data_IF_462810397711
#
_entry.id   IF_462810397711
#
_cell.length_a   1.000
_cell.length_b   1.000
_cell.length_c   1.000
_cell.angle_alpha   90.00
_cell.angle_beta   90.00
_cell.angle_gamma   90.00
#
_symmetry.space_group_name_H-M   'P 1'
#
loop_
_entity.id
_entity.type
_entity.pdbx_description
1 polymer ?
#
# COMPACT_ATOMS: atom_id res chain seq x y z
N UNK A 1 20.78 33.26 -16.77
CA UNK A 1 20.99 31.56 -17.62
C UNK A 1 20.31 30.75 -16.97
N UNK A 2 20.60 30.53 -15.22
CA UNK A 2 20.54 29.09 -15.17
C UNK A 2 18.76 28.85 -14.75
N UNK A 3 18.09 30.15 -14.09
CA UNK A 3 16.74 30.39 -14.85
C UNK A 3 15.85 30.02 -15.83
N UNK A 4 16.60 30.04 -16.69
CA UNK A 4 15.58 29.87 -18.23
C UNK A 4 15.90 28.11 -18.19
N UNK A 5 17.04 27.73 -17.86
CA UNK A 5 17.45 26.13 -18.68
C UNK A 5 17.04 25.12 -17.52
N UNK A 6 16.70 26.09 -16.02
CA UNK A 6 15.75 24.94 -15.24
C UNK A 6 14.30 25.26 -15.44
N UNK A 7 13.52 26.24 -16.49
CA UNK A 7 12.71 26.13 -16.97
C UNK A 7 12.15 25.19 -18.41
N UNK A 8 13.81 24.97 -19.21
CA UNK A 8 13.52 24.49 -20.48
C UNK A 8 13.59 23.10 -19.75
N UNK A 9 13.99 22.76 -19.22
CA UNK A 9 13.95 21.08 -18.20
C UNK A 9 12.48 20.61 -17.49
N UNK A 10 11.87 21.66 -16.72
CA UNK A 10 10.75 21.53 -16.18
C UNK A 10 9.69 21.57 -17.31
N UNK A 11 9.78 22.11 -18.35
CA UNK A 11 8.76 21.93 -19.26
C UNK A 11 8.72 20.63 -20.28
N UNK A 12 10.41 20.61 -20.09
CA UNK A 12 10.37 18.99 -20.76
C UNK A 12 9.69 17.93 -20.04
N UNK A 13 9.65 18.16 -19.15
CA UNK A 13 9.05 17.13 -18.00
C UNK A 13 7.68 17.09 -17.88
N UNK A 14 7.29 18.29 -18.18
CA UNK A 14 5.44 18.63 -18.51
C UNK A 14 5.06 18.14 -19.68
N UNK A 15 5.75 18.47 -20.50
CA UNK A 15 5.84 18.09 -21.70
C UNK A 15 4.98 16.72 -21.86
N UNK A 16 6.29 15.90 -21.26
CA UNK A 16 6.36 14.61 -21.71
C UNK A 16 5.26 13.69 -20.88
N UNK A 17 5.01 14.08 -19.85
CA UNK A 17 3.47 14.42 -18.59
C UNK A 17 2.77 14.35 -19.72
N UNK A 18 1.96 15.20 -20.36
CA UNK A 18 0.81 15.82 -21.22
C UNK A 18 0.67 14.59 -22.28
N UNK A 19 1.89 14.14 -23.05
CA UNK A 19 2.01 13.29 -24.17
C UNK A 19 1.93 11.98 -23.68
N UNK A 20 1.86 11.56 -22.11
CA UNK A 20 1.54 10.12 -21.65
C UNK A 20 -0.09 10.04 -21.26
N UNK A 21 0.02 11.27 -20.96
CA UNK A 21 -2.14 11.58 -20.78
C UNK A 21 -2.63 10.83 -22.38
N UNK A 22 -2.30 10.93 -23.03
CA UNK A 22 -2.76 10.40 -24.66
C UNK A 22 -3.97 10.72 -24.98
N UNK A 23 -4.25 12.57 -24.65
CA UNK A 23 -5.35 13.35 -25.35
C UNK A 23 -4.65 13.69 -26.69
N UNK A 24 -3.70 13.11 -26.86
CA UNK A 24 -2.84 13.81 -28.69
C UNK A 24 -2.85 12.76 -29.15
N UNK A 25 -2.90 11.76 -29.78
CA UNK A 25 -2.78 11.06 -30.97
C UNK A 25 -1.29 10.67 -31.40
N UNK A 26 -1.25 12.07 -31.96
CA UNK A 26 0.35 12.15 -32.84
C UNK A 26 1.27 12.59 -31.91
N UNK A 27 1.32 12.79 -30.20
CA UNK A 27 2.19 13.03 -29.50
C UNK A 27 2.51 12.03 -28.86
N UNK A 28 1.89 10.95 -29.14
CA UNK A 28 2.38 9.57 -28.34
C UNK A 28 4.06 9.00 -28.63
N UNK A 29 4.54 9.48 -29.20
CA UNK A 29 6.06 9.45 -30.03
C UNK A 29 7.05 9.63 -28.76
N UNK A 30 6.74 11.40 -27.77
CA UNK A 30 7.17 11.87 -27.07
C UNK A 30 6.75 11.37 -25.80
N UNK A 31 5.85 10.24 -25.31
CA UNK A 31 5.62 9.74 -24.67
C UNK A 31 5.98 8.43 -23.83
N UNK A 32 7.41 7.88 -25.09
CA UNK A 32 8.10 6.90 -24.32
C UNK A 32 8.94 7.20 -23.68
N UNK A 33 8.89 5.93 -22.60
CA UNK A 33 9.84 6.12 -21.69
C UNK A 33 11.15 5.34 -21.93
N UNK A 34 12.54 6.07 -21.70
CA UNK A 34 13.57 5.43 -22.09
C UNK A 34 14.39 5.00 -20.74
N UNK A 35 14.62 3.69 -20.42
CA UNK A 35 15.36 3.06 -19.32
C UNK A 35 14.59 3.32 -17.63
N UNK A 36 15.42 2.39 -16.41
CA UNK A 36 14.51 2.99 -15.15
C UNK A 36 14.29 4.03 -14.70
N UNK A 37 14.65 5.23 -15.31
CA UNK A 37 14.91 6.36 -14.55
C UNK A 37 13.88 7.13 -15.56
N UNK A 38 12.97 6.35 -16.13
CA UNK A 38 11.85 7.69 -16.84
C UNK A 38 12.60 8.89 -17.32
N UNK A 39 13.32 8.92 -18.34
CA UNK A 39 13.95 10.32 -18.83
C UNK A 39 13.35 10.66 -20.04
N UNK A 40 12.95 11.82 -20.03
CA UNK A 40 12.19 12.41 -21.32
C UNK A 40 13.05 12.52 -22.44
N UNK A 41 13.82 11.71 -22.77
CA UNK A 41 15.15 11.90 -24.03
C UNK A 41 14.85 13.05 -25.05
N UNK A 42 13.59 12.12 -25.60
CA UNK A 42 12.95 12.52 -26.96
C UNK A 42 12.52 13.81 -26.84
N UNK A 43 11.56 14.20 -25.93
CA UNK A 43 11.39 15.84 -25.16
C UNK A 43 12.42 16.91 -25.26
N UNK A 44 13.38 16.25 -24.63
CA UNK A 44 14.82 17.44 -24.19
C UNK A 44 15.24 17.62 -25.25
N UNK A 45 15.66 16.86 -26.66
CA UNK A 45 15.64 16.68 -27.86
C UNK A 45 15.00 17.85 -28.39
N UNK A 46 13.79 17.82 -28.74
CA UNK A 46 12.58 18.52 -29.13
C UNK A 46 12.90 20.11 -28.53
N UNK A 47 12.95 20.34 -27.03
CA UNK A 47 12.87 21.62 -26.48
C UNK A 47 14.07 22.24 -26.55
N UNK A 48 15.27 21.18 -26.98
CA UNK A 48 16.51 21.64 -27.33
C UNK A 48 16.72 22.37 -28.75
N UNK A 49 16.23 21.69 -29.51
CA UNK A 49 15.89 22.22 -30.89
C UNK A 49 15.29 23.92 -31.50
N UNK A 50 13.60 23.51 -30.33
CA UNK A 50 12.96 24.65 -30.53
C UNK A 50 14.04 25.77 -29.70
N UNK A 51 14.76 25.79 -28.65
CA UNK A 51 15.33 26.95 -28.12
C UNK A 51 16.64 27.17 -28.75
N UNK A 52 17.48 26.63 -29.39
CA UNK A 52 18.31 26.58 -30.87
C UNK A 52 17.62 27.91 -31.66
N UNK A 53 16.80 27.26 -32.55
CA UNK A 53 15.57 27.83 -33.28
C UNK A 53 15.55 29.21 -32.82
N UNK A 54 15.24 29.97 -31.68
CA UNK A 54 14.57 30.86 -31.41
C UNK A 54 15.84 31.57 -31.15
N UNK A 55 17.39 31.44 -30.26
CA UNK A 55 18.13 31.72 -30.23
C UNK A 55 19.58 32.31 -31.73
N UNK A 56 18.49 31.24 -32.64
CA UNK A 56 19.52 31.46 -33.79
C UNK A 56 19.28 33.07 -34.38
N UNK A 57 17.69 33.41 -34.56
CA UNK A 57 16.98 34.53 -35.43
C UNK A 57 17.49 35.57 -34.61
N UNK A 58 18.05 35.52 -33.40
CA UNK A 58 19.42 36.66 -33.52
C UNK A 58 20.85 36.47 -33.87
N UNK A 59 20.76 37.12 -35.40
CA UNK A 59 21.66 36.65 -36.12
C UNK A 59 23.57 37.29 -35.34
N UNK A 60 23.58 38.32 -34.41
CA UNK A 60 24.61 38.46 -33.42
C UNK A 60 25.26 37.79 -32.74
N UNK A 61 24.51 36.39 -31.85
CA UNK A 61 24.55 35.93 -30.53
C UNK A 61 25.08 34.77 -31.06
N UNK A 62 25.97 34.15 -31.70
CA UNK A 62 27.25 32.33 -31.94
C UNK A 62 27.67 32.12 -30.86
N UNK A 63 28.04 32.72 -29.89
CA UNK A 63 28.48 32.45 -28.83
C UNK A 63 27.70 31.61 -27.64
N UNK A 64 26.15 32.28 -27.48
CA UNK A 64 25.26 32.52 -26.49
C UNK A 64 25.00 30.34 -27.01
N UNK A 65 24.76 30.54 -28.34
CA UNK A 65 24.33 29.07 -28.59
C UNK A 65 25.45 27.64 -28.04
N UNK A 66 26.74 28.43 -28.32
CA UNK A 66 27.72 27.20 -27.56
C UNK A 66 27.69 27.48 -26.14
N UNK A 67 27.26 28.13 -24.94
CA UNK A 67 27.32 28.44 -24.08
C UNK A 67 26.45 28.09 -23.46
N UNK A 68 24.79 27.59 -24.46
CA UNK A 68 23.66 26.98 -23.71
C UNK A 68 23.75 25.82 -23.89
N UNK A 69 24.57 25.23 -25.29
CA UNK A 69 24.03 23.88 -24.94
C UNK A 69 25.05 22.79 -23.78
N UNK A 70 26.50 23.68 -23.78
CA UNK A 70 27.02 22.94 -22.70
C UNK A 70 26.69 22.77 -21.45
N UNK A 71 26.10 24.06 -20.86
CA UNK A 71 24.96 24.10 -19.96
C UNK A 71 24.09 23.62 -19.75
N UNK A 72 22.98 23.26 -21.64
CA UNK A 72 22.01 22.15 -21.19
C UNK A 72 22.33 20.64 -21.09
N UNK A 73 23.58 20.46 -22.07
CA UNK A 73 24.08 19.15 -21.24
C UNK A 73 24.59 18.52 -19.75
N UNK A 74 25.09 19.56 -19.52
CA UNK A 74 25.78 20.13 -17.30
C UNK A 74 23.94 19.44 -17.11
N UNK A 75 22.85 20.46 -17.38
CA UNK A 75 21.84 20.26 -16.07
C UNK A 75 20.96 19.14 -16.76
N UNK A 76 21.13 18.53 -17.57
CA UNK A 76 20.45 17.12 -18.38
C UNK A 76 21.03 15.92 -17.33
N UNK A 77 22.78 15.95 -17.30
CA UNK A 77 22.99 15.19 -15.92
C UNK A 77 22.48 15.33 -14.62
N UNK A 78 22.52 16.82 -14.50
CA UNK A 78 21.66 16.32 -12.81
C UNK A 78 20.75 16.31 -12.53
N UNK A 79 19.39 16.80 -13.63
CA UNK A 79 18.13 16.43 -13.41
C UNK A 79 17.53 15.62 -13.66
N UNK A 80 18.32 14.01 -13.73
CA UNK A 80 17.89 12.66 -14.20
C UNK A 80 17.15 11.81 -13.21
N UNK A 81 16.87 12.67 -11.54
CA UNK A 81 16.98 12.22 -10.17
C UNK A 81 15.60 12.32 -9.96
N UNK A 82 14.95 13.61 -10.10
CA UNK A 82 13.42 14.07 -9.57
C UNK A 82 12.71 13.26 -10.47
N UNK A 83 11.86 12.61 -9.82
CA UNK A 83 10.58 11.60 -10.36
C UNK A 83 9.70 12.70 -9.30
N UNK A 84 9.14 13.02 -10.08
CA UNK A 84 8.09 14.44 -10.06
C UNK A 84 6.81 13.88 -9.71
N UNK A 85 6.21 12.19 -9.55
CA UNK A 85 5.35 11.58 -8.87
C UNK A 85 3.97 11.42 -10.53
N UNK A 86 3.33 10.78 -10.53
CA UNK A 86 2.31 10.54 -11.78
C UNK A 86 1.27 11.17 -11.62
N UNK A 87 0.51 11.71 -12.90
CA UNK A 87 -0.42 12.61 -12.64
C UNK A 87 -1.96 11.70 -12.70
N UNK A 88 -1.60 10.19 -12.71
CA UNK A 88 -2.50 9.16 -12.44
C UNK A 88 -2.45 8.94 -10.99
N UNK A 89 -1.58 8.76 -10.42
CA UNK A 89 -1.30 8.92 -9.09
C UNK A 89 -1.98 9.91 -8.11
N UNK A 90 -1.59 11.26 -8.41
CA UNK A 90 -2.16 12.39 -8.28
C UNK A 90 -3.74 12.38 -8.22
N UNK A 91 -4.17 12.35 -9.49
CA UNK A 91 -5.50 11.84 -9.62
C UNK A 91 -6.63 10.60 -9.25
N UNK A 92 -5.69 10.05 -8.88
CA UNK A 92 -6.04 8.75 -7.93
C UNK A 92 -6.39 9.13 -6.55
N UNK A 93 -5.43 9.79 -5.87
CA UNK A 93 -5.54 10.02 -4.29
C UNK A 93 -6.62 11.05 -4.28
N UNK A 94 -6.48 12.49 -5.27
CA UNK A 94 -7.55 13.39 -5.12
C UNK A 94 -9.21 12.38 -5.13
N UNK A 95 -9.05 11.75 -6.30
CA UNK A 95 -10.07 10.71 -6.35
C UNK A 95 -10.93 10.45 -4.22
N UNK A 96 -10.21 9.31 -4.35
CA UNK A 96 -10.18 9.23 -3.16
C UNK A 96 -10.77 10.01 -1.50
N UNK A 97 -9.80 10.95 -1.68
CA UNK A 97 -10.03 12.20 -0.99
C UNK A 97 -11.34 12.71 -1.02
N UNK A 98 -11.99 12.71 -2.13
CA UNK A 98 -12.99 13.83 -2.78
C UNK A 98 -14.33 12.61 -2.40
N UNK A 99 -14.25 10.96 -2.52
CA UNK A 99 -14.70 10.17 -2.72
C UNK A 99 -15.34 10.19 -1.00
N UNK A 100 -14.29 10.01 -0.03
CA UNK A 100 -14.34 9.67 1.07
C UNK A 100 -14.89 11.39 1.83
N UNK A 101 -14.79 12.19 1.35
CA UNK A 101 -15.19 13.35 1.83
C UNK A 101 -16.84 13.70 1.68
N UNK A 102 -17.55 13.05 0.47
CA UNK A 102 -18.62 12.65 -0.14
C UNK A 102 -19.31 11.75 1.26
N UNK A 103 -18.64 10.11 1.75
CA UNK A 103 -19.15 9.49 2.61
C UNK A 103 -19.65 10.15 3.86
N UNK A 104 -18.80 11.33 4.44
CA UNK A 104 -18.95 11.95 5.41
C UNK A 104 -20.75 12.80 5.01
N UNK A 105 -20.74 13.44 3.85
CA UNK A 105 -22.34 14.19 4.32
C UNK A 105 -23.52 12.99 4.25
N UNK A 106 -23.10 11.32 4.01
CA UNK A 106 -24.19 10.87 3.78
C UNK A 106 -24.31 10.30 5.40
N UNK A 107 -25.57 10.48 5.74
CA UNK A 107 -26.30 10.11 7.29
C UNK A 107 -26.64 8.68 7.21
N UNK A 108 -25.72 7.98 8.24
CA UNK A 108 -26.08 6.36 8.70
C UNK A 108 -27.45 5.95 8.57
N UNK A 109 -27.75 5.20 7.65
CA UNK A 109 -28.90 4.49 8.45
C UNK A 109 -29.42 3.20 8.65
N UNK A 110 -29.97 2.65 9.69
CA UNK A 110 -29.71 1.51 10.16
C UNK A 110 -29.93 -0.01 9.12
N UNK A 111 -30.84 0.17 8.38
CA UNK A 111 -30.94 -0.38 7.15
C UNK A 111 -29.95 -0.91 5.86
N UNK A 112 -28.76 0.58 6.64
CA UNK A 112 -28.07 0.53 5.53
C UNK A 112 -26.25 -0.30 5.98
N UNK A 113 -26.60 -1.01 7.05
CA UNK A 113 -25.29 -1.78 8.28
C UNK A 113 -24.43 -2.75 6.92
N UNK A 114 -22.94 -2.10 7.08
CA UNK A 114 -21.78 -2.83 6.47
C UNK A 114 -20.78 -3.09 7.63
N UNK A 115 -20.48 -4.25 7.25
CA UNK A 115 -19.26 -4.59 8.40
C UNK A 115 -17.95 -4.00 8.04
N UNK A 116 -17.48 -3.18 8.52
CA UNK A 116 -15.69 -2.51 8.61
C UNK A 116 -15.17 -3.26 9.73
N UNK A 117 -14.18 -4.22 9.34
CA UNK A 117 -13.15 -5.37 10.20
C UNK A 117 -12.53 -4.73 10.78
N UNK A 118 -11.84 -4.45 11.86
CA UNK A 118 -10.64 -4.83 12.33
C UNK A 118 -9.75 -5.92 12.77
N UNK A 119 -9.16 -6.71 12.08
CA UNK A 119 -8.69 -7.90 12.00
C UNK A 119 -7.11 -7.90 12.93
N UNK A 120 -7.22 -8.01 14.54
CA UNK A 120 -6.04 -8.05 15.50
C UNK A 120 -5.40 -9.90 15.20
N UNK A 121 -4.90 -9.87 14.34
CA UNK A 121 -3.68 -11.32 14.01
C UNK A 121 -2.91 -11.28 14.51
N UNK A 122 -2.11 -10.24 14.83
CA UNK A 122 -0.52 -10.19 14.59
C UNK A 122 -0.11 -10.59 12.98
N UNK A 123 0.70 -11.42 13.34
CA UNK A 123 1.34 -12.00 11.68
C UNK A 123 0.42 -12.70 11.22
N UNK A 124 -0.52 -12.81 10.02
CA UNK A 124 -1.10 -13.57 9.00
C UNK A 124 -0.55 -14.64 8.76
N UNK A 125 0.72 -15.04 8.72
CA UNK A 125 1.21 -16.23 8.31
C UNK A 125 1.19 -17.28 9.67
N UNK A 126 0.86 -16.87 10.37
CA UNK A 126 0.87 -17.40 11.99
C UNK A 126 -0.88 -17.47 12.05
N UNK A 127 -1.54 -16.86 11.63
CA UNK A 127 -3.25 -16.94 11.78
C UNK A 127 -3.73 -16.92 10.65
N UNK A 128 -3.98 -17.31 9.25
CA UNK A 128 -4.31 -17.48 8.33
C UNK A 128 -6.02 -17.51 8.28
N UNK A 129 -5.98 -18.42 9.26
CA UNK A 129 -7.48 -18.99 9.12
C UNK A 129 -8.57 -17.73 9.66
N UNK A 130 -8.20 -16.50 10.54
CA UNK A 130 -8.43 -15.46 11.23
C UNK A 130 -9.04 -14.83 10.16
N UNK A 131 -7.72 -14.35 9.15
CA UNK A 131 -7.89 -13.51 8.22
C UNK A 131 -8.65 -13.99 6.96
N UNK A 132 -8.63 -15.48 6.72
CA UNK A 132 -9.53 -15.56 5.33
C UNK A 132 -10.65 -15.83 5.72
N UNK A 133 -11.36 -15.92 7.16
CA UNK A 133 -13.13 -15.79 7.72
C UNK A 133 -13.30 -14.54 7.56
N UNK A 134 -12.13 -13.49 7.64
CA UNK A 134 -12.72 -12.29 7.81
C UNK A 134 -13.20 -11.62 6.31
N UNK A 135 -12.03 -12.30 5.73
CA UNK A 135 -12.03 -12.01 4.01
C UNK A 135 -13.30 -12.33 3.33
N UNK A 136 -14.14 -13.72 3.82
CA UNK A 136 -15.24 -14.50 3.36
C UNK A 136 -16.61 -13.36 3.74
N UNK A 137 -16.29 -12.69 5.36
CA UNK A 137 -17.57 -11.82 5.69
C UNK A 137 -17.30 -10.71 5.07
N UNK A 138 -16.13 -10.10 4.71
CA UNK A 138 -16.32 -8.84 3.86
C UNK A 138 -16.39 -9.05 2.37
N UNK A 139 -16.02 -10.52 1.95
CA UNK A 139 -15.99 -10.57 0.25
C UNK A 139 -15.09 -9.71 -0.52
N UNK A 140 -14.71 -8.73 -0.09
CA UNK A 140 -13.62 -7.75 -0.85
C UNK A 140 -14.51 -6.31 -0.90
N UNK A 141 -15.80 -6.15 -0.45
CA UNK A 141 -16.74 -4.82 -0.83
C UNK A 141 -16.78 -4.20 0.70
N UNK A 142 -16.52 -4.44 1.42
CA UNK A 142 -15.95 -4.07 2.91
C UNK A 142 -15.07 -3.44 3.32
N UNK A 143 -14.94 -2.46 4.38
CA UNK A 143 -12.87 -2.16 4.46
C UNK A 143 -13.01 -3.45 5.75
N UNK A 144 -11.51 -3.91 5.68
CA UNK A 144 -10.93 -4.65 6.13
C UNK A 144 -9.32 -3.87 6.81
N UNK A 145 -8.94 -3.98 8.03
CA UNK A 145 -7.62 -3.30 8.57
C UNK A 145 -7.17 -4.59 9.13
N UNK A 146 -5.68 -4.63 8.78
CA UNK A 146 -5.46 -6.01 9.95
C UNK A 146 -3.76 -4.91 10.51
N UNK A 147 -3.98 -5.60 12.07
CA UNK A 147 -3.29 -5.16 13.22
C UNK A 147 -1.64 -6.33 12.67
N UNK A 148 -0.48 -5.57 12.90
CA UNK A 148 0.76 -6.14 13.14
C UNK A 148 1.19 -6.86 12.34
N UNK A 149 2.10 -6.78 11.27
CA UNK A 149 3.42 -7.62 10.80
C UNK A 149 4.06 -6.32 10.03
N UNK A 150 5.26 -6.78 10.16
CA UNK A 150 6.05 -5.82 9.98
C UNK A 150 7.05 -6.50 8.47
N UNK A 151 6.64 -7.65 7.81
CA UNK A 151 7.22 -8.69 6.70
C UNK A 151 6.14 -8.81 5.95
N UNK A 152 4.82 -8.58 6.01
CA UNK A 152 3.94 -9.13 5.38
C UNK A 152 3.53 -8.47 3.83
N UNK A 153 4.40 -7.44 2.92
CA UNK A 153 3.13 -6.78 2.17
C UNK A 153 3.28 -8.20 0.59
N UNK A 154 4.40 -9.38 0.88
CA UNK A 154 4.43 -10.04 0.18
C UNK A 154 3.46 -10.97 0.04
N UNK A 155 3.26 -11.45 1.42
CA UNK A 155 2.06 -12.43 1.73
C UNK A 155 0.70 -11.86 0.97
N UNK A 156 0.41 -11.05 1.50
CA UNK A 156 -0.77 -10.00 1.03
C UNK A 156 -0.75 -9.51 -0.71
N UNK A 157 0.02 -10.06 -1.12
CA UNK A 157 -0.14 -9.87 -2.94
C UNK A 157 -0.36 -11.82 -3.28
N UNK A 158 0.01 -12.60 -2.58
CA UNK A 158 -0.07 -13.84 -3.03
C UNK A 158 -1.36 -14.16 -2.26
N UNK A 159 -1.88 -13.46 -1.34
CA UNK A 159 -3.19 -14.14 -1.07
C UNK A 159 -3.97 -12.78 -1.39
N UNK A 160 -4.77 -12.88 -2.36
CA UNK A 160 -5.58 -12.03 -3.30
C UNK A 160 -6.73 -11.39 -2.38
N UNK A 161 -6.23 -11.15 -1.02
CA UNK A 161 -7.37 -10.23 -0.15
C UNK A 161 -7.17 -8.74 0.01
N UNK A 162 -8.11 -8.07 -0.25
CA UNK A 162 -8.24 -6.98 -0.11
C UNK A 162 -8.05 -5.98 1.20
N UNK A 163 -7.67 -6.00 1.66
CA UNK A 163 -7.23 -5.41 3.32
C UNK A 163 -6.00 -4.42 3.47
N UNK A 164 -6.59 -3.58 4.04
CA UNK A 164 -5.21 -2.49 4.72
C UNK A 164 -4.43 -2.78 5.74
N UNK A 165 -3.70 -2.77 5.41
CA UNK A 165 -2.71 -3.13 6.55
C UNK A 165 -2.17 -2.04 7.22
N UNK A 166 -1.96 -1.79 8.69
CA UNK A 166 -1.65 -0.95 9.68
C UNK A 166 -0.95 -1.18 10.92
N UNK A 167 0.11 -0.96 10.59
CA UNK A 167 1.48 -1.35 11.93
C UNK A 167 1.34 0.11 12.88
N UNK A 168 1.34 -0.57 14.28
CA UNK A 168 1.13 0.44 15.51
C UNK A 168 2.37 0.18 16.40
N UNK A 169 3.52 1.48 16.65
CA UNK A 169 4.70 0.96 17.32
C UNK A 169 3.97 1.50 18.73
N UNK A 170 3.92 0.69 20.01
CA UNK A 170 3.07 0.78 21.38
C UNK A 170 4.15 0.01 22.36
N UNK A 171 4.15 0.79 23.44
CA UNK A 171 4.58 -0.04 24.93
C UNK A 171 3.85 -1.43 24.86
N UNK A 172 2.21 -1.53 24.83
CA UNK A 172 1.69 -2.83 25.04
C UNK A 172 0.80 -2.77 24.21
N UNK A 173 0.13 -4.16 24.10
CA UNK A 173 -0.79 -4.12 23.29
C UNK A 173 -2.09 -3.26 23.20
N UNK A 174 -2.30 -3.53 24.32
CA UNK A 174 -3.91 -2.69 24.72
C UNK A 174 -3.59 -1.50 24.28
N UNK A 175 -2.35 -0.51 24.52
CA UNK A 175 -2.19 0.89 24.01
C UNK A 175 -2.52 1.07 22.13
N UNK A 176 -1.81 -0.41 21.87
CA UNK A 176 -1.94 -0.07 20.28
C UNK A 176 -2.81 -0.51 19.61
N UNK A 177 -4.03 -1.01 19.81
CA UNK A 177 -4.83 -1.66 19.91
C UNK A 177 -5.94 0.00 20.36
N UNK A 178 -6.20 0.84 21.27
CA UNK A 178 -6.74 1.69 21.46
C UNK A 178 -6.44 2.63 20.02
N UNK A 179 -5.30 2.98 19.86
CA UNK A 179 -5.00 4.02 18.46
C UNK A 179 -5.36 3.21 17.34
N UNK A 180 -5.70 2.02 17.14
CA UNK A 180 -6.35 1.66 15.72
C UNK A 180 -8.09 2.04 15.78
N UNK A 181 -8.54 2.06 17.14
CA UNK A 181 -9.76 2.19 17.48
C UNK A 181 -9.94 4.00 17.14
N UNK A 182 -8.98 4.89 16.87
CA UNK A 182 -9.40 6.38 16.67
C UNK A 182 -9.22 6.66 15.07
N UNK A 183 -9.46 5.76 14.21
CA UNK A 183 -9.23 6.24 12.77
C UNK A 183 -10.69 6.80 12.05
N UNK A 184 -10.48 7.29 11.36
CA UNK A 184 -11.01 8.52 10.68
C UNK A 184 -12.87 8.33 10.09
N UNK A 185 -13.43 9.00 11.26
CA UNK A 185 -14.91 8.85 10.90
C UNK A 185 -16.28 7.48 10.02
N UNK A 186 -15.47 7.84 8.95
CA UNK A 186 -16.56 7.16 7.73
C UNK A 186 -15.62 5.87 7.46
N UNK A 187 -14.46 5.73 7.46
CA UNK A 187 -13.81 4.58 7.24
C UNK A 187 -13.23 3.70 8.29
N UNK A 188 -13.82 4.16 9.23
CA UNK A 188 -13.66 3.90 10.42
C UNK A 188 -14.18 2.18 10.89
N UNK A 189 -13.69 1.00 11.08
CA UNK A 189 -14.20 -0.04 11.76
C UNK A 189 -15.34 0.06 12.49
N UNK A 190 -16.04 -1.09 12.62
CA UNK A 190 -17.07 -0.86 13.42
C UNK A 190 -17.20 -2.40 14.27
N UNK A 191 -16.56 -3.37 13.60
CA UNK A 191 -16.53 -4.94 14.08
C UNK A 191 -15.24 -4.97 14.68
N UNK A 192 -14.59 -5.63 15.87
CA UNK A 192 -13.70 -6.04 15.94
C UNK A 192 -13.61 -7.59 16.14
N UNK A 193 -12.93 -8.22 15.30
CA UNK A 193 -12.25 -10.00 15.36
C UNK A 193 -11.05 -10.11 16.04
N UNK A 194 -11.30 -10.69 16.71
CA UNK A 194 -9.92 -11.43 17.74
C UNK A 194 -10.00 -13.08 17.44
N UNK A 195 -8.77 -13.62 17.52
CA UNK A 195 -8.32 -15.11 18.37
C UNK A 195 -8.99 -15.09 19.33
N UNK A 196 -9.68 -16.50 19.99
CA UNK A 196 -9.84 -16.67 21.03
C UNK A 196 -8.63 -17.18 21.69
N UNK A 197 -8.16 -16.48 22.61
CA UNK A 197 -6.65 -16.56 23.71
C UNK A 197 -6.83 -18.06 24.53
N UNK A 198 -6.01 -19.02 23.84
CA UNK A 198 -6.16 -20.51 25.10
C UNK A 198 -5.11 -20.77 25.57
N UNK A 199 -4.09 -20.26 25.85
CA UNK A 199 -3.24 -19.75 26.67
C UNK A 199 -3.45 -18.82 27.81
N UNK A 200 -4.73 -18.61 28.09
CA UNK A 200 -5.09 -17.70 29.66
C UNK A 200 -4.41 -18.42 30.26
N UNK A 201 -4.71 -19.92 30.91
CA UNK A 201 -4.11 -20.00 32.15
C UNK A 201 -2.70 -20.14 32.55
N UNK A 202 -1.74 -19.81 31.77
CA UNK A 202 -0.30 -19.50 31.58
C UNK A 202 0.35 -18.17 31.64
N UNK A 203 -0.63 -17.64 30.80
CA UNK A 203 0.22 -15.89 30.28
C UNK A 203 -1.51 -15.19 31.37
N UNK A 204 -0.62 -14.57 32.43
CA UNK A 204 -2.23 -14.22 32.65
C UNK A 204 -2.32 -12.49 32.36
N UNK A 205 -0.96 -12.15 32.76
CA UNK A 205 -0.60 -10.90 32.09
C UNK A 205 -1.24 -10.22 30.79
N UNK A 206 -0.90 -11.04 29.82
CA UNK A 206 -1.78 -11.06 27.99
C UNK A 206 -3.01 -11.27 28.44
N UNK A 207 -3.78 -11.94 29.18
CA UNK A 207 -5.36 -12.51 29.17
C UNK A 207 -5.78 -11.38 29.85
N UNK A 208 -5.57 -10.33 30.81
CA UNK A 208 -6.19 -9.34 31.29
C UNK A 208 -5.97 -8.23 30.44
N UNK A 209 -4.45 -7.98 29.37
CA UNK A 209 -4.60 -7.19 28.54
C UNK A 209 -5.92 -7.69 27.37
N UNK A 210 -5.55 -8.96 26.89
CA UNK A 210 -6.84 -9.57 25.94
C UNK A 210 -8.18 -9.13 26.70
N UNK A 211 -8.37 -9.18 27.68
CA UNK A 211 -9.75 -8.51 28.28
C UNK A 211 -10.19 -7.19 28.31
N UNK A 212 -9.14 -6.86 28.99
CA UNK A 212 -9.16 -5.37 28.96
C UNK A 212 -9.34 -4.49 27.46
N UNK A 213 -8.51 -4.92 26.07
CA UNK A 213 -9.61 -4.64 24.66
C UNK A 213 -10.57 -5.11 24.74
N UNK A 214 -11.48 -6.23 24.70
CA UNK A 214 -12.66 -6.19 24.49
C UNK A 214 -13.12 -5.85 25.21
N UNK A 215 -13.13 -4.85 26.75
CA UNK A 215 -14.07 -3.74 27.87
C UNK A 215 -13.78 -2.58 26.64
N UNK A 216 -12.78 -1.97 26.44
CA UNK A 216 -12.60 -0.95 25.91
C UNK A 216 -12.79 -1.01 24.36
N UNK A 217 -13.10 -1.56 23.57
CA UNK A 217 -13.85 -1.80 22.63
C UNK A 217 -15.48 -2.23 22.30
N UNK A 218 -16.00 -2.32 23.51
CA UNK A 218 -17.49 -2.19 24.11
C UNK A 218 -18.04 -1.12 24.62
N UNK A 219 -17.29 -0.37 24.86
CA UNK A 219 -17.29 0.78 25.68
C UNK A 219 -17.02 1.80 24.40
N UNK A 220 -16.81 1.43 23.55
CA UNK A 220 -16.17 1.91 22.57
C UNK A 220 -17.36 1.94 21.16
N UNK A 221 -18.48 0.98 21.65
CA UNK A 221 -19.25 0.69 20.54
C UNK A 221 -19.19 -0.17 19.90
N UNK A 222 -17.86 -0.71 19.06
CA UNK A 222 -17.76 -1.81 18.45
C UNK A 222 -18.60 -3.44 18.21
N UNK A 223 -19.12 -3.90 17.25
CA UNK A 223 -18.85 -5.41 17.71
C UNK A 223 -17.92 -5.85 17.78
N UNK A 224 -18.15 -7.27 18.30
CA UNK A 224 -16.96 -7.64 18.62
C UNK A 224 -17.35 -9.48 18.00
N UNK A 225 -16.13 -9.42 17.52
CA UNK A 225 -16.14 -11.01 17.00
C UNK A 225 -15.14 -12.07 17.79
N UNK A 226 -15.38 -13.31 18.55
CA UNK A 226 -14.07 -13.84 19.10
C UNK A 226 -14.38 -15.73 17.61
N UNK A 227 -12.71 -15.79 17.36
CA UNK A 227 -12.71 -17.10 16.46
C UNK A 227 -12.31 -18.01 17.43
N UNK A 228 -12.74 -18.95 17.76
CA UNK A 228 -12.13 -20.25 18.58
C UNK A 228 -12.13 -21.23 17.80
N UNK A 229 -11.18 -21.94 17.68
CA UNK A 229 -10.78 -23.24 17.25
C UNK A 229 -10.50 -24.65 17.91
N UNK A 230 -10.96 -25.59 17.73
CA UNK A 230 -10.01 -26.35 18.89
C UNK A 230 -8.91 -26.68 18.81
N UNK A 231 -8.05 -26.96 18.25
CA UNK A 231 -6.61 -27.02 17.61
C UNK A 231 -6.19 -25.42 18.24
N UNK A 232 -6.58 -24.39 18.40
CA UNK A 232 -6.00 -23.13 18.03
C UNK A 232 -5.95 -22.78 16.47
N UNK A 233 -5.51 -21.31 16.83
CA UNK A 233 -5.06 -20.41 15.58
C UNK A 233 -3.79 -20.24 15.20
N UNK A 234 -2.90 -20.39 16.50
CA UNK A 234 -1.74 -20.07 16.43
C UNK A 234 -0.64 -21.03 15.82
N UNK A 235 -0.22 -21.21 14.28
CA UNK A 235 0.57 -21.78 13.57
C UNK A 235 2.12 -21.42 14.01
N UNK A 236 2.57 -22.27 14.92
CA UNK A 236 4.12 -21.69 14.70
C UNK A 236 4.83 -22.34 13.89
N UNK A 237 5.27 -21.33 12.86
CA UNK A 237 6.34 -21.99 12.54
C UNK A 237 7.49 -21.72 13.04
N UNK A 238 8.21 -23.05 13.33
CA UNK A 238 9.62 -22.99 14.22
C UNK A 238 10.40 -22.74 12.70
N UNK A 239 11.44 -21.92 12.87
CA UNK A 239 12.03 -21.68 11.77
C UNK A 239 11.43 -20.32 11.27
N UNK A 240 11.90 -19.11 11.84
CA UNK A 240 12.69 -17.75 10.91
C UNK A 240 12.78 -16.98 12.07
N UNK A 241 13.81 -17.12 13.07
CA UNK A 241 14.26 -15.78 13.40
C UNK A 241 15.69 -15.88 13.10
N UNK A 242 15.75 -16.06 11.73
CA UNK A 242 17.39 -15.51 11.17
C UNK A 242 16.78 -13.91 10.40
N UNK A 243 16.94 -13.10 11.51
CA UNK A 243 17.91 -11.85 10.72
C UNK A 243 18.58 -11.64 10.44
N UNK A 244 18.87 -12.38 8.75
CA UNK A 244 19.95 -11.82 7.63
C UNK A 244 18.75 -11.78 6.34
N UNK A 245 19.26 -10.62 5.60
CA UNK A 245 18.94 -10.08 4.44
C UNK A 245 18.48 -10.69 3.21
N UNK A 246 17.52 -10.30 2.36
CA UNK A 246 17.35 -10.90 1.13
C UNK A 246 16.68 -13.01 1.02
N UNK A 247 15.75 -12.83 1.58
CA UNK A 247 15.06 -14.14 1.24
C UNK A 247 14.38 -14.27 -0.15
N UNK A 248 14.87 -15.05 -0.80
CA UNK A 248 14.36 -15.51 -2.11
C UNK A 248 12.75 -16.02 -2.08
N UNK A 249 11.72 -15.13 -2.99
CA UNK A 249 10.26 -15.61 -3.18
C UNK A 249 10.16 -16.78 -3.09
N UNK A 250 11.05 -17.54 -3.81
CA UNK A 250 10.65 -19.36 -4.27
C UNK A 250 10.19 -19.78 -2.62
N UNK A 251 11.09 -20.13 -1.87
CA UNK A 251 11.11 -20.54 -0.66
C UNK A 251 9.72 -20.50 -0.18
N UNK A 252 9.61 -18.73 0.62
CA UNK A 252 8.03 -18.56 1.10
C UNK A 252 6.71 -19.78 0.53
N UNK A 253 6.73 -19.57 -0.84
CA UNK A 253 6.31 -20.15 -1.67
C UNK A 253 6.03 -21.90 -1.38
N UNK A 254 6.85 -22.17 -1.24
CA UNK A 254 7.00 -24.45 -0.98
C UNK A 254 6.52 -24.26 0.48
N UNK A 255 6.75 -23.42 1.44
CA UNK A 255 6.55 -23.76 3.05
C UNK A 255 4.77 -23.45 2.95
N UNK A 256 3.90 -22.37 1.85
CA UNK A 256 3.00 -22.31 1.89
C UNK A 256 2.15 -23.42 1.15
N UNK A 257 2.81 -23.94 0.07
CA UNK A 257 1.94 -25.08 -0.14
C UNK A 257 1.85 -26.26 0.40
N UNK A 258 3.40 -26.58 1.56
CA UNK A 258 3.06 -27.71 2.72
C UNK A 258 1.89 -27.39 3.34
N UNK A 259 1.85 -25.77 3.67
CA UNK A 259 0.55 -25.81 4.46
C UNK A 259 -1.11 -26.41 4.15
N UNK A 260 -0.88 -25.41 3.02
CA UNK A 260 -2.53 -25.81 2.48
C UNK A 260 -2.13 -27.66 1.89
N UNK A 261 -1.97 -28.31 1.96
CA UNK A 261 -1.58 -29.72 1.69
C UNK A 261 -2.09 -30.24 2.88
N UNK A 262 -1.19 -30.03 4.08
CA UNK A 262 -1.73 -30.50 5.51
C UNK A 262 -3.32 -29.98 5.75
N UNK A 263 -3.64 -28.90 5.76
CA UNK A 263 -4.95 -28.36 5.80
C UNK A 263 -5.98 -29.11 4.96
N UNK A 264 -5.52 -29.44 3.80
CA UNK A 264 -6.80 -30.42 3.01
C UNK A 264 -6.63 -32.10 3.56
N UNK A 265 -5.18 -32.62 3.69
CA UNK A 265 -5.44 -33.56 4.34
C UNK A 265 -6.16 -33.91 5.59
N UNK A 266 -6.30 -32.76 6.93
CA UNK A 266 -7.04 -33.20 7.56
C UNK A 266 -7.94 -32.78 8.14
N UNK A 267 -8.63 -32.17 6.84
CA UNK A 267 -10.85 -31.81 6.44
C UNK A 267 -10.76 -33.78 5.84
N UNK A 268 -10.01 -34.02 5.21
CA UNK A 268 -10.61 -35.61 4.30
C UNK A 268 -10.59 -36.79 5.65
N UNK A 269 -9.61 -36.45 6.35
CA UNK A 269 -10.23 -37.36 7.45
C UNK A 269 -10.99 -37.01 8.79
N UNK A 270 -11.73 -35.78 8.62
CA UNK A 270 -12.77 -35.57 9.42
C UNK A 270 -14.42 -36.05 8.48
N UNK A 271 -14.03 -36.15 7.69
CA UNK A 271 -15.45 -36.98 5.97
C UNK A 271 -15.15 -38.09 6.32
N UNK A 272 -14.31 -38.77 6.43
CA UNK A 272 -14.13 -40.34 6.97
C UNK A 272 -14.41 -41.42 7.89
N UNK A 273 -14.90 -40.52 9.24
CA UNK A 273 -15.67 -40.95 10.42
C UNK A 273 -16.35 -40.20 10.73
#
# INVERSE_FOLDING_TARGET
MRSILVRLVGASKIFQAVCRDMIYSRLKYFAVNNGKSNKPIRTYVLIYFVAVSFTAIDKENSLNISCFSNKFSYLLKIFVEINWGSSVQARAYRRAQDATHKLDNIQRHVKNFRPQILVLTGNPIYRPTLVDLCSLVTYGHSLMIMWKCDFSKTWLKNHTVKVFYQTVVALTVRQGVISLFQCVDKLRPNVVVLGFKNDWLIKAEAAIDYFNIIHDALHLKYGIGILRLKTGLDFNSADDDNDDDDVDDDEESTIFNSLRVSISQNNNNINNT
#
